data_IF_587021792906
#
_entry.id   IF_587021792906
#
_cell.length_a   1.000
_cell.length_b   1.000
_cell.length_c   1.000
_cell.angle_alpha   90.00
_cell.angle_beta   90.00
_cell.angle_gamma   90.00
#
_symmetry.space_group_name_H-M   'P 1'
#
loop_
_entity.id
_entity.type
_entity.pdbx_description
1 polymer ?
#
# COMPACT_ATOMS: atom_id res chain seq x y z
N UNK A 1 42.99 5.03 26.59
CA UNK A 1 42.20 5.27 25.89
C UNK A 1 41.50 3.91 26.01
N UNK A 2 40.20 4.82 26.32
CA UNK A 2 38.63 3.58 26.63
C UNK A 2 38.33 3.85 25.21
N UNK A 3 38.41 2.91 24.22
CA UNK A 3 37.49 2.67 23.38
C UNK A 3 36.03 2.65 23.61
N UNK A 4 35.16 3.66 23.73
CA UNK A 4 33.75 3.76 23.36
C UNK A 4 33.54 2.58 22.52
N UNK A 5 33.26 1.34 22.45
CA UNK A 5 32.31 0.66 21.60
C UNK A 5 31.13 1.73 20.92
N UNK A 6 31.18 1.98 19.64
CA UNK A 6 29.53 2.60 19.36
C UNK A 6 29.14 1.29 18.60
N UNK A 7 27.93 0.76 19.52
CA UNK A 7 27.27 0.01 18.98
C UNK A 7 26.37 0.34 17.63
N UNK A 8 26.68 -0.15 16.56
CA UNK A 8 26.46 0.98 15.33
C UNK A 8 24.52 0.54 15.42
N UNK A 9 23.94 1.12 15.13
CA UNK A 9 22.42 0.98 14.84
C UNK A 9 22.00 0.88 13.66
N UNK A 10 21.10 0.04 12.66
CA UNK A 10 20.30 1.30 12.04
C UNK A 10 19.32 2.00 12.01
N UNK A 11 19.64 3.33 11.37
CA UNK A 11 18.78 4.48 11.79
C UNK A 11 18.88 5.36 10.51
N UNK A 12 17.70 6.01 10.40
CA UNK A 12 17.72 6.79 9.21
C UNK A 12 17.60 8.13 9.93
N UNK A 13 18.62 8.64 9.64
CA UNK A 13 19.07 9.92 10.09
C UNK A 13 18.83 11.47 9.03
N UNK A 14 19.03 12.14 9.43
CA UNK A 14 18.86 13.51 8.70
C UNK A 14 18.84 14.75 9.53
N UNK A 15 19.52 16.28 8.69
CA UNK A 15 19.57 17.34 9.79
C UNK A 15 18.65 17.71 9.75
N UNK A 16 17.98 18.04 11.10
CA UNK A 16 16.75 18.45 11.07
C UNK A 16 15.40 17.71 12.02
N UNK A 17 16.00 16.40 11.58
CA UNK A 17 14.77 15.02 11.93
C UNK A 17 14.19 15.69 13.58
N UNK A 18 14.99 15.98 14.50
CA UNK A 18 15.04 15.42 15.88
C UNK A 18 14.07 17.03 16.05
N UNK A 19 13.99 18.45 15.68
CA UNK A 19 13.30 19.47 15.44
C UNK A 19 11.94 18.90 14.81
N UNK A 20 12.01 18.38 13.86
CA UNK A 20 10.91 18.00 13.12
C UNK A 20 10.08 17.29 13.84
N UNK A 21 10.59 16.27 14.75
CA UNK A 21 9.65 15.50 15.71
C UNK A 21 9.16 16.70 17.16
N UNK A 22 9.84 16.98 17.48
CA UNK A 22 9.24 18.28 18.13
C UNK A 22 8.15 18.74 18.17
N UNK A 23 8.51 19.57 16.57
CA UNK A 23 7.08 20.14 16.34
C UNK A 23 5.99 19.67 16.25
N UNK A 24 6.13 18.47 15.82
CA UNK A 24 4.93 17.60 15.44
C UNK A 24 4.19 17.24 16.85
N UNK A 25 4.96 17.23 18.14
CA UNK A 25 4.00 17.47 19.14
C UNK A 25 4.23 18.38 20.04
N UNK A 26 4.39 19.49 19.27
CA UNK A 26 4.65 20.85 20.11
C UNK A 26 2.88 21.72 19.81
N UNK A 27 2.20 21.84 21.30
CA UNK A 27 0.91 22.42 20.78
C UNK A 27 0.75 23.46 20.15
N UNK A 28 -0.41 23.50 19.12
CA UNK A 28 -0.88 24.35 18.80
C UNK A 28 -1.42 25.69 19.25
N UNK A 29 -1.54 27.05 18.94
CA UNK A 29 -2.35 28.04 19.26
C UNK A 29 -3.72 28.30 18.29
N UNK A 30 -3.53 27.61 16.89
CA UNK A 30 -4.60 27.82 16.53
C UNK A 30 -5.83 27.43 16.66
N UNK A 31 -7.11 27.86 15.74
CA UNK A 31 -8.43 27.40 16.34
C UNK A 31 -8.99 27.40 14.83
N UNK A 32 -10.06 26.72 14.59
CA UNK A 32 -11.20 26.75 13.08
C UNK A 32 -11.80 27.81 13.47
N UNK A 33 -12.17 28.58 12.74
CA UNK A 33 -13.07 29.59 12.06
C UNK A 33 -14.08 29.00 10.90
N UNK A 34 -15.53 29.11 11.08
CA UNK A 34 -16.58 28.80 10.44
C UNK A 34 -16.79 30.03 8.94
N UNK A 35 -16.39 29.24 7.73
CA UNK A 35 -16.52 30.19 7.08
C UNK A 35 -17.76 30.01 6.41
N UNK A 36 -19.30 30.46 7.13
CA UNK A 36 -20.50 30.58 6.71
C UNK A 36 -21.05 30.94 4.72
N UNK A 37 -19.89 32.19 4.18
CA UNK A 37 -20.16 32.30 3.24
C UNK A 37 -19.62 31.73 2.27
N UNK A 38 -18.99 30.14 2.67
CA UNK A 38 -18.17 29.75 1.26
C UNK A 38 -18.62 28.27 1.98
N UNK A 39 -19.24 27.72 2.93
CA UNK A 39 -20.17 26.90 3.22
C UNK A 39 -21.73 26.40 2.39
N UNK A 40 -21.50 25.22 2.21
CA UNK A 40 -22.77 24.90 0.86
C UNK A 40 -23.32 23.77 1.68
N UNK A 41 -24.72 23.73 2.05
CA UNK A 41 -25.52 22.72 2.47
C UNK A 41 -25.12 22.10 3.94
N UNK A 42 -24.59 23.33 4.99
CA UNK A 42 -23.85 22.81 5.68
C UNK A 42 -24.72 22.19 6.92
N UNK A 43 -25.64 22.62 6.75
CA UNK A 43 -26.85 21.46 8.02
C UNK A 43 -27.30 20.12 7.52
N UNK A 44 -26.65 19.75 5.98
CA UNK A 44 -27.17 18.10 5.42
C UNK A 44 -25.77 17.40 5.53
N UNK A 45 -24.70 18.49 4.85
CA UNK A 45 -22.83 17.58 4.64
C UNK A 45 -22.71 17.30 5.49
N UNK A 46 -21.65 15.93 5.65
CA UNK A 46 -21.13 15.54 6.76
C UNK A 46 -19.43 15.52 6.32
N UNK A 47 -19.52 16.83 5.47
CA UNK A 47 -17.95 16.95 4.86
C UNK A 47 -18.04 18.31 5.24
N UNK A 48 -16.28 18.16 5.22
CA UNK A 48 -15.92 19.12 6.17
C UNK A 48 -13.94 19.88 4.97
N UNK A 49 -14.45 20.77 4.58
CA UNK A 49 -13.10 21.46 4.02
C UNK A 49 -12.53 22.31 4.94
N UNK A 50 -10.64 21.91 5.21
CA UNK A 50 -10.48 22.68 5.46
C UNK A 50 -9.42 23.72 5.52
N UNK A 51 -9.01 24.89 5.35
CA UNK A 51 -7.98 25.91 4.84
C UNK A 51 -6.80 26.42 5.74
N UNK A 52 -5.84 26.11 5.53
CA UNK A 52 -4.72 26.53 6.82
C UNK A 52 -3.30 25.96 6.20
N UNK A 53 -2.03 26.37 7.36
CA UNK A 53 -0.93 25.24 7.16
C UNK A 53 -1.56 24.27 7.52
N UNK A 54 -1.32 22.52 6.74
CA UNK A 54 -1.23 21.59 7.29
C UNK A 54 -1.24 21.16 8.84
N UNK A 55 0.10 21.22 9.18
CA UNK A 55 0.50 20.65 10.21
C UNK A 55 0.13 21.06 11.54
N UNK A 56 -0.64 22.65 11.48
CA UNK A 56 -1.45 23.11 12.52
C UNK A 56 -2.68 22.60 12.17
N UNK A 57 -3.35 22.41 11.16
CA UNK A 57 -4.86 21.83 10.96
C UNK A 57 -4.68 20.29 11.41
N UNK A 58 -3.85 19.89 10.69
CA UNK A 58 -4.03 17.81 11.69
C UNK A 58 -3.59 18.03 13.42
N UNK A 59 -3.04 19.69 14.06
CA UNK A 59 -2.76 19.09 15.16
C UNK A 59 -3.97 19.71 15.70
N UNK A 60 -4.52 20.41 15.17
CA UNK A 60 -6.21 20.80 15.54
C UNK A 60 -7.06 19.93 16.08
N UNK A 61 -7.27 19.33 14.62
CA UNK A 61 -7.60 18.01 14.07
C UNK A 61 -7.57 16.77 15.48
N UNK A 62 -6.04 16.76 15.85
CA UNK A 62 -6.14 15.51 16.81
C UNK A 62 -7.02 15.52 18.18
N UNK A 63 -7.42 16.51 18.84
CA UNK A 63 -8.57 16.86 19.89
C UNK A 63 -9.62 16.35 19.45
N UNK A 64 -9.94 16.15 18.35
CA UNK A 64 -11.26 15.36 17.96
C UNK A 64 -11.58 14.21 17.18
N UNK A 65 -10.19 14.12 16.50
CA UNK A 65 -10.35 12.51 15.35
C UNK A 65 -9.69 11.83 16.11
N UNK A 66 -8.90 11.76 16.74
CA UNK A 66 -7.86 10.50 17.42
C UNK A 66 -8.04 9.24 17.53
N UNK A 67 -7.35 7.96 16.66
CA UNK A 67 -8.07 7.20 16.31
C UNK A 67 -9.64 6.91 15.61
N UNK A 68 -9.96 8.13 14.34
CA UNK A 68 -10.93 8.41 13.99
C UNK A 68 -11.05 8.15 12.74
N UNK A 69 -9.93 8.38 12.01
CA UNK A 69 -10.06 8.81 10.76
C UNK A 69 -9.60 7.37 9.82
N UNK A 70 -10.51 6.54 9.18
CA UNK A 70 -10.02 5.70 8.50
C UNK A 70 -9.44 5.27 7.46
N UNK A 71 -9.11 6.49 6.42
CA UNK A 71 -8.45 6.68 5.42
C UNK A 71 -7.31 7.86 5.19
N UNK A 72 -6.31 7.86 4.89
CA UNK A 72 -5.91 9.27 4.55
C UNK A 72 -5.19 8.95 3.68
N UNK A 73 -5.22 9.94 2.27
CA UNK A 73 -4.72 10.16 1.04
C UNK A 73 -4.04 11.55 1.29
N UNK A 74 -2.62 11.53 0.72
CA UNK A 74 -1.50 12.15 0.60
C UNK A 74 -1.17 12.33 -0.58
N UNK A 75 -0.90 13.67 -0.92
CA UNK A 75 -0.29 13.97 -2.48
C UNK A 75 0.76 15.06 -2.05
N UNK A 76 1.35 14.88 -1.62
CA UNK A 76 2.63 15.66 -1.27
C UNK A 76 3.54 16.53 -2.55
N UNK A 77 4.04 17.88 -1.83
CA UNK A 77 5.21 18.55 -3.09
C UNK A 77 5.90 17.01 -3.10
N UNK A 78 6.53 17.05 -4.48
CA UNK A 78 7.39 16.28 -5.10
C UNK A 78 8.14 16.36 -4.70
N UNK A 79 9.01 17.42 -4.60
CA UNK A 79 10.62 17.64 -4.49
C UNK A 79 11.11 17.81 -5.50
N UNK A 80 10.56 18.45 -7.02
CA UNK A 80 11.42 18.41 -8.23
C UNK A 80 12.33 19.13 -8.62
N UNK A 81 12.33 20.15 -7.65
CA UNK A 81 13.45 21.63 -7.55
C UNK A 81 12.84 22.90 -8.34
N UNK A 82 11.68 22.70 -8.95
CA UNK A 82 11.05 23.64 -9.43
C UNK A 82 10.14 24.52 -8.57
N UNK A 83 10.22 25.76 -8.70
CA UNK A 83 9.30 26.40 -7.61
C UNK A 83 7.97 26.32 -7.54
N UNK A 84 7.06 25.99 -7.07
CA UNK A 84 5.71 25.54 -6.70
C UNK A 84 5.33 27.03 -6.08
N UNK A 85 4.34 27.06 -6.70
CA UNK A 85 3.31 28.50 -7.00
C UNK A 85 2.71 28.25 -5.41
N UNK A 86 3.12 27.80 -4.60
CA UNK A 86 2.87 27.76 -3.37
C UNK A 86 3.90 28.50 -2.31
N UNK A 87 3.43 29.85 -1.52
CA UNK A 87 4.60 30.20 -0.68
C UNK A 87 4.95 29.70 0.13
N UNK A 88 5.17 28.58 0.35
CA UNK A 88 5.86 27.63 1.28
C UNK A 88 7.06 27.92 1.20
N UNK A 89 7.57 28.88 1.95
CA UNK A 89 9.52 29.31 2.08
C UNK A 89 10.04 28.17 2.26
N UNK A 90 9.78 27.09 1.76
CA UNK A 90 11.03 25.83 1.71
C UNK A 90 12.46 26.46 1.16
N UNK A 91 12.26 27.41 0.69
CA UNK A 91 13.52 27.91 -0.32
C UNK A 91 14.35 29.03 1.32
N UNK A 92 14.81 27.98 2.11
CA UNK A 92 16.16 28.21 2.97
C UNK A 92 16.72 29.18 2.41
N UNK A 93 17.27 30.16 3.00
CA UNK A 93 18.35 30.59 2.29
C UNK A 93 19.56 29.87 2.49
N UNK A 94 20.68 29.97 1.35
CA UNK A 94 22.30 29.25 1.65
C UNK A 94 22.54 29.83 2.90
N UNK A 95 22.52 30.81 3.34
CA UNK A 95 23.11 31.31 4.83
C UNK A 95 23.04 31.19 5.70
N UNK A 96 21.29 30.83 5.51
CA UNK A 96 20.16 30.50 7.18
C UNK A 96 20.50 29.03 7.26
N UNK A 97 20.21 28.10 6.17
CA UNK A 97 20.53 26.92 6.59
C UNK A 97 22.14 26.50 6.81
N UNK A 98 23.11 27.46 6.38
CA UNK A 98 24.81 26.86 7.27
C UNK A 98 24.74 27.39 8.27
N UNK A 99 24.41 28.72 8.86
CA UNK A 99 24.00 29.03 10.23
C UNK A 99 23.67 27.96 11.17
N UNK A 100 22.58 27.63 10.54
CA UNK A 100 21.66 26.39 10.96
C UNK A 100 22.47 25.38 11.49
N UNK A 101 23.25 24.53 10.83
CA UNK A 101 23.88 23.65 10.67
C UNK A 101 25.77 23.50 11.00
N UNK A 102 25.92 24.72 11.56
CA UNK A 102 27.06 24.92 11.77
C UNK A 102 28.36 24.22 10.95
N UNK A 103 27.91 24.44 9.34
CA UNK A 103 28.44 23.83 8.38
C UNK A 103 29.83 24.74 8.34
N UNK A 104 29.70 25.90 8.84
CA UNK A 104 30.67 27.03 8.53
C UNK A 104 31.35 27.36 9.86
N UNK A 105 32.97 26.88 10.34
CA UNK A 105 33.89 27.38 10.73
C UNK A 105 34.91 28.29 10.12
N UNK A 106 34.72 29.77 10.74
CA UNK A 106 35.99 30.58 9.87
C UNK A 106 35.88 30.28 8.36
N UNK A 107 34.80 30.25 7.64
CA UNK A 107 34.79 30.67 6.41
C UNK A 107 34.89 29.44 5.48
N UNK A 108 35.57 28.77 5.84
CA UNK A 108 35.86 27.42 4.97
C UNK A 108 34.62 26.32 4.86
N UNK A 109 34.22 25.89 3.55
CA UNK A 109 33.35 24.76 3.71
C UNK A 109 33.85 23.55 3.49
N UNK A 110 33.73 22.33 4.80
CA UNK A 110 33.98 21.54 5.29
C UNK A 110 33.07 20.20 4.18
N UNK A 111 32.36 20.71 3.80
CA UNK A 111 31.57 19.31 2.96
C UNK A 111 32.01 18.74 1.42
N UNK A 112 32.32 18.40 0.76
CA UNK A 112 32.70 18.19 -1.01
C UNK A 112 31.20 18.04 -1.58
N UNK A 113 30.21 18.01 -0.77
CA UNK A 113 29.05 17.37 -1.43
C UNK A 113 28.77 18.51 -2.27
N UNK A 114 28.15 18.59 -3.15
CA UNK A 114 27.73 19.81 -4.28
C UNK A 114 26.62 20.43 -3.08
N UNK A 115 26.43 21.76 -3.34
CA UNK A 115 25.46 22.16 -2.49
C UNK A 115 24.30 22.24 -2.46
N UNK A 116 23.93 21.26 -3.57
CA UNK A 116 22.46 21.57 -4.23
C UNK A 116 22.06 19.99 -3.18
N UNK A 117 22.07 19.01 -3.01
CA UNK A 117 21.15 18.03 -3.26
C UNK A 117 20.91 17.52 -1.36
N UNK A 118 21.66 18.03 -0.36
CA UNK A 118 21.72 17.69 0.82
C UNK A 118 20.29 18.33 1.36
N UNK A 119 20.56 19.07 0.90
CA UNK A 119 19.50 20.84 1.94
C UNK A 119 18.09 20.36 1.54
N UNK A 120 17.69 19.71 -0.18
CA UNK A 120 16.78 19.86 -0.53
C UNK A 120 15.97 18.34 0.43
N UNK A 121 16.49 17.46 0.45
CA UNK A 121 16.17 16.26 0.62
C UNK A 121 15.92 16.34 2.37
N UNK A 122 16.63 16.92 2.61
CA UNK A 122 16.64 17.24 4.52
C UNK A 122 15.47 17.96 4.47
N UNK A 123 14.97 19.43 4.06
CA UNK A 123 13.95 20.04 4.18
C UNK A 123 12.73 19.01 4.10
N UNK A 124 12.56 18.57 3.21
CA UNK A 124 11.38 17.63 2.40
C UNK A 124 11.32 16.45 3.82
N UNK A 125 11.93 15.93 4.29
CA UNK A 125 12.05 14.90 5.26
C UNK A 125 11.78 15.58 6.44
N UNK A 126 11.73 16.84 6.99
CA UNK A 126 11.50 17.37 8.24
C UNK A 126 9.95 17.67 8.12
N UNK A 127 9.25 18.16 6.86
CA UNK A 127 8.21 18.64 6.79
C UNK A 127 7.39 17.11 6.94
N UNK A 128 7.66 16.04 5.72
CA UNK A 128 6.84 14.85 5.86
C UNK A 128 6.98 14.09 7.06
N UNK A 129 8.17 14.12 7.96
CA UNK A 129 7.83 13.42 8.82
C UNK A 129 7.04 14.01 10.12
N UNK A 130 7.08 15.43 10.06
CA UNK A 130 6.21 16.20 11.41
C UNK A 130 4.90 15.57 10.73
N UNK A 131 4.34 15.71 9.49
CA UNK A 131 2.81 15.63 9.02
C UNK A 131 2.63 14.15 9.82
N UNK A 132 3.21 13.28 9.14
CA UNK A 132 2.90 11.51 9.12
C UNK A 132 3.00 10.88 10.67
N UNK A 133 3.91 11.87 11.12
CA UNK A 133 3.93 11.48 13.04
C UNK A 133 2.15 11.77 13.26
N UNK A 134 1.85 13.08 12.72
CA UNK A 134 0.89 14.05 13.26
C UNK A 134 -0.47 12.81 12.48
N UNK A 135 -0.67 12.26 11.57
CA UNK A 135 -1.31 11.50 10.59
C UNK A 135 -1.94 10.48 11.17
N UNK A 136 -0.70 9.66 11.64
CA UNK A 136 -0.93 8.17 12.25
C UNK A 136 -1.51 8.43 13.63
N UNK A 137 -1.10 9.55 13.74
CA UNK A 137 -2.34 9.35 15.39
C UNK A 137 -3.86 9.49 15.04
N UNK A 138 -4.09 10.53 14.31
CA UNK A 138 -5.53 10.28 13.10
C UNK A 138 -6.12 9.12 13.34
N UNK A 139 -5.06 8.58 12.50
CA UNK A 139 -6.13 6.80 11.89
C UNK A 139 -6.80 6.22 13.20
N UNK A 140 -6.82 5.59 12.61
CA UNK A 140 -7.84 4.08 13.37
C UNK A 140 -6.87 3.04 13.54
N UNK A 141 -6.91 2.34 14.58
CA UNK A 141 -6.17 0.91 14.50
C UNK A 141 -6.32 -0.10 13.24
N UNK A 142 -7.09 0.33 12.76
CA UNK A 142 -7.87 -0.73 11.23
C UNK A 142 -7.66 0.44 10.21
N UNK A 143 -6.94 1.65 10.43
CA UNK A 143 -7.23 2.50 9.62
C UNK A 143 -5.77 2.77 8.14
N UNK A 144 -5.81 3.24 7.10
CA UNK A 144 -4.87 3.12 6.30
C UNK A 144 -4.09 4.26 5.71
N UNK A 145 -3.52 4.32 5.52
CA UNK A 145 -2.61 6.03 4.78
C UNK A 145 -2.46 5.26 2.95
N UNK A 146 -2.47 5.89 2.15
CA UNK A 146 -1.90 6.39 0.54
C UNK A 146 -1.42 7.48 0.53
N UNK A 147 -0.35 7.48 -0.30
CA UNK A 147 0.72 8.34 -0.23
C UNK A 147 1.18 8.69 -1.73
N UNK A 148 0.88 9.54 -2.41
CA UNK A 148 1.50 9.62 -3.41
C UNK A 148 3.06 10.32 -4.15
N UNK A 149 3.89 9.69 -4.68
CA UNK A 149 4.94 10.13 -4.83
C UNK A 149 5.54 9.73 -6.50
N UNK A 150 6.45 10.51 -6.69
CA UNK A 150 7.29 9.89 -8.31
C UNK A 150 8.77 9.60 -7.67
N UNK A 151 9.37 9.35 -8.74
CA UNK A 151 11.20 8.85 -7.91
C UNK A 151 12.05 9.73 -7.49
N UNK A 152 11.56 11.15 -7.35
CA UNK A 152 12.26 11.98 -6.37
C UNK A 152 12.59 11.97 -5.29
N UNK A 153 11.34 11.36 -4.49
CA UNK A 153 11.27 11.16 -2.82
C UNK A 153 11.07 10.01 -2.50
N UNK A 154 10.53 9.02 -3.24
CA UNK A 154 10.06 7.35 -3.15
C UNK A 154 10.90 6.60 -1.94
N UNK A 155 12.02 7.11 -2.21
CA UNK A 155 13.09 6.18 -1.34
C UNK A 155 12.87 6.95 -0.01
N UNK A 156 12.89 8.01 -0.02
CA UNK A 156 13.19 8.45 1.16
C UNK A 156 11.64 8.24 2.28
N UNK A 157 10.99 8.85 1.32
CA UNK A 157 9.46 8.62 1.59
C UNK A 157 9.03 7.01 2.44
N UNK A 158 9.49 6.02 1.40
CA UNK A 158 9.38 4.96 1.97
C UNK A 158 10.34 4.82 3.78
N UNK A 159 11.63 5.22 3.64
CA UNK A 159 12.12 5.12 4.97
C UNK A 159 11.50 5.73 6.08
N UNK A 160 10.76 7.10 5.56
CA UNK A 160 10.42 7.81 7.04
C UNK A 160 9.17 7.01 6.84
N UNK A 161 8.35 6.43 5.97
CA UNK A 161 6.87 5.54 6.61
C UNK A 161 7.26 4.52 7.08
N UNK A 162 8.45 3.84 6.92
CA UNK A 162 8.97 2.44 7.66
C UNK A 162 9.11 2.96 9.20
N UNK A 163 9.62 4.32 9.38
CA UNK A 163 10.34 4.53 11.11
C UNK A 163 8.63 5.30 11.72
N UNK A 164 7.97 5.81 10.85
CA UNK A 164 6.71 6.24 11.62
C UNK A 164 5.77 4.91 11.92
N UNK A 165 5.26 4.66 10.81
CA UNK A 165 4.47 3.52 11.04
C UNK A 165 4.95 2.14 11.21
N UNK A 166 6.26 1.37 10.86
CA UNK A 166 6.78 0.16 11.10
C UNK A 166 6.79 -0.12 9.96
N UNK A 167 7.81 -1.28 9.71
CA UNK A 167 8.09 -1.88 8.76
C UNK A 167 7.36 -2.65 7.97
N UNK A 168 6.62 -3.30 9.21
CA UNK A 168 5.53 -4.50 9.44
C UNK A 168 4.34 -3.92 8.92
N UNK A 169 4.11 -2.92 8.94
CA UNK A 169 3.22 -2.15 8.68
C UNK A 169 2.84 -1.90 6.78
N UNK A 170 3.80 -1.95 6.15
CA UNK A 170 3.68 -1.44 4.75
C UNK A 170 3.16 -2.94 4.09
N UNK A 171 2.11 -1.83 3.40
CA UNK A 171 0.99 -3.36 2.54
C UNK A 171 1.41 -3.47 0.96
N UNK A 172 1.81 -2.25 0.38
CA UNK A 172 1.63 -2.28 -1.03
C UNK A 172 2.77 -1.01 -1.56
N UNK A 173 3.51 -0.97 -2.33
CA UNK A 173 3.82 0.51 -3.54
C UNK A 173 3.08 0.09 -5.09
N UNK A 174 1.36 1.13 -4.74
CA UNK A 174 1.24 0.57 -6.30
C UNK A 174 1.86 1.62 -7.23
N UNK A 175 1.80 0.84 -8.47
CA UNK A 175 2.51 1.88 -9.63
C UNK A 175 1.41 2.24 -10.35
N UNK A 176 1.18 3.34 -10.43
CA UNK A 176 -0.03 4.65 -11.91
C UNK A 176 1.23 4.73 -12.80
N UNK A 177 0.14 4.71 -13.70
CA UNK A 177 0.37 4.97 -15.22
C UNK A 177 -0.48 6.17 -15.24
N UNK A 178 0.78 7.02 -15.32
CA UNK A 178 0.26 8.50 -15.54
C UNK A 178 0.13 8.54 -16.80
N UNK A 179 0.37 8.45 -18.16
CA UNK A 179 0.58 8.43 -19.30
C UNK A 179 0.34 7.48 -20.24
N UNK A 180 -0.75 6.86 -21.22
CA UNK A 180 -0.18 6.21 -22.23
C UNK A 180 0.67 6.45 -23.31
N UNK A 181 1.21 7.50 -23.25
CA UNK A 181 1.84 8.19 -24.77
C UNK A 181 2.76 8.18 -24.44
N UNK A 182 3.80 7.71 -25.24
CA UNK A 182 5.04 7.58 -24.97
C UNK A 182 5.73 9.31 -25.18
N UNK A 183 6.60 10.16 -24.30
CA UNK A 183 6.95 11.30 -24.76
C UNK A 183 8.53 10.87 -24.98
N UNK A 184 8.19 11.77 -26.06
CA UNK A 184 9.70 12.02 -27.22
C UNK A 184 10.63 13.29 -26.42
N UNK A 185 10.90 13.45 -25.14
CA UNK A 185 11.28 14.38 -24.52
C UNK A 185 12.53 13.60 -24.05
N UNK A 186 12.06 12.53 -23.68
CA UNK A 186 13.56 12.21 -23.15
C UNK A 186 14.77 11.31 -24.13
N UNK A 187 15.80 11.59 -23.62
CA UNK A 187 17.36 11.23 -24.68
C UNK A 187 17.74 9.59 -24.25
N UNK A 188 17.15 8.93 -22.95
CA UNK A 188 17.55 7.92 -22.62
C UNK A 188 16.50 7.25 -22.04
N UNK A 189 15.41 7.40 -20.95
CA UNK A 189 14.62 6.63 -20.50
C UNK A 189 13.03 7.90 -20.12
N UNK A 190 12.03 7.41 -20.87
CA UNK A 190 10.76 8.25 -20.23
C UNK A 190 10.25 7.93 -19.24
N UNK A 191 9.96 8.25 -18.02
CA UNK A 191 9.31 8.04 -17.04
C UNK A 191 7.60 7.92 -16.76
N UNK A 192 6.80 6.93 -17.15
CA UNK A 192 5.25 7.22 -17.31
C UNK A 192 4.25 6.84 -16.44
N UNK A 193 5.05 6.67 -15.18
CA UNK A 193 4.50 6.28 -13.75
C UNK A 193 4.70 6.63 -12.82
N UNK A 194 4.09 6.68 -11.88
CA UNK A 194 4.16 7.44 -10.16
C UNK A 194 3.97 6.32 -9.15
N UNK A 195 4.09 5.94 -8.09
CA UNK A 195 3.97 5.43 -7.26
C UNK A 195 2.62 6.02 -5.91
N UNK A 196 2.06 5.42 -5.50
CA UNK A 196 1.17 5.20 -4.60
C UNK A 196 1.64 4.10 -3.14
N UNK A 197 1.98 4.73 -2.19
CA UNK A 197 2.81 3.97 -1.21
C UNK A 197 1.62 3.52 0.10
N UNK A 198 1.30 2.41 0.02
CA UNK A 198 0.05 2.03 1.19
C UNK A 198 1.00 1.32 2.76
N UNK A 199 0.53 2.12 3.65
CA UNK A 199 0.68 1.67 4.66
C UNK A 199 -0.57 1.50 5.68
N UNK A 200 -0.70 0.50 6.46
CA UNK A 200 -1.70 0.13 7.49
C UNK A 200 -0.86 1.33 8.85
N UNK A 201 -2.21 1.30 10.04
CA UNK A 201 -2.05 2.06 11.08
C UNK A 201 -1.52 0.92 11.87
N UNK A 202 -1.90 -0.42 12.09
CA UNK A 202 -1.46 -1.60 12.61
C UNK A 202 -2.24 -3.00 12.37
N UNK A 203 -1.73 -4.18 12.99
CA UNK A 203 -2.40 -5.20 12.23
C UNK A 203 -3.69 -5.36 12.17
N UNK A 204 -4.63 -4.93 13.19
CA UNK A 204 -6.42 -4.69 12.91
C UNK A 204 -6.88 -4.63 11.81
N UNK A 205 -6.12 -4.16 10.86
CA UNK A 205 -6.99 -4.95 9.22
C UNK A 205 -6.89 -5.49 8.81
N UNK A 206 -7.37 -6.57 8.74
CA UNK A 206 -7.28 -7.73 7.68
C UNK A 206 -7.42 -8.03 6.75
N UNK A 207 -8.67 -6.97 6.07
CA UNK A 207 -9.15 -7.35 4.76
C UNK A 207 -9.17 -5.86 4.27
N UNK A 208 -8.77 -5.58 2.74
CA UNK A 208 -9.31 -4.37 2.10
C UNK A 208 -9.89 -4.81 0.74
N UNK A 209 -10.76 -5.84 0.61
CA UNK A 209 -11.18 -6.18 -0.51
C UNK A 209 -12.70 -5.71 -0.73
N UNK A 210 -12.35 -5.51 -2.12
CA UNK A 210 -13.72 -4.95 -2.76
C UNK A 210 -14.89 -5.83 -2.78
N UNK A 211 -16.05 -5.62 -2.47
CA UNK A 211 -17.24 -6.62 -2.63
C UNK A 211 -17.16 -6.84 -4.06
N UNK A 212 -17.71 -7.81 -4.41
CA UNK A 212 -17.50 -8.62 -5.55
C UNK A 212 -18.74 -8.05 -6.47
N UNK A 213 -18.11 -7.42 -7.52
CA UNK A 213 -19.42 -7.51 -8.35
C UNK A 213 -20.46 -8.50 -8.99
N UNK A 214 -21.76 -7.78 -9.46
CA UNK A 214 -22.54 -8.73 -10.20
C UNK A 214 -21.76 -9.39 -11.41
N UNK A 215 -21.44 -8.86 -12.09
CA UNK A 215 -20.63 -9.51 -13.33
C UNK A 215 -20.15 -10.91 -13.26
N UNK A 216 -19.27 -10.65 -11.90
CA UNK A 216 -18.32 -11.49 -11.22
C UNK A 216 -19.28 -12.66 -10.84
N UNK A 217 -20.38 -12.31 -10.07
CA UNK A 217 -20.96 -13.11 -9.82
C UNK A 217 -22.40 -14.16 -10.54
N UNK A 218 -22.54 -13.30 -11.80
CA UNK A 218 -23.26 -14.04 -12.87
C UNK A 218 -22.32 -15.16 -13.37
N UNK A 219 -21.02 -15.28 -13.57
CA UNK A 219 -20.28 -16.64 -13.78
C UNK A 219 -20.44 -18.03 -12.73
N UNK A 220 -21.52 -17.79 -11.48
CA UNK A 220 -21.56 -18.95 -11.26
C UNK A 220 -22.84 -19.38 -11.12
N UNK A 221 -22.91 -20.69 -11.24
CA UNK A 221 -24.51 -21.37 -11.81
C UNK A 221 -24.52 -22.65 -10.45
N UNK A 222 -25.78 -23.21 -10.96
CA UNK A 222 -25.54 -24.35 -10.10
C UNK A 222 -26.48 -25.49 -10.58
N UNK A 223 -25.64 -26.19 -11.58
CA UNK A 223 -26.12 -27.46 -12.96
C UNK A 223 -26.85 -28.68 -12.28
N UNK A 224 -26.11 -28.99 -11.21
CA UNK A 224 -26.30 -30.23 -10.39
C UNK A 224 -27.41 -29.93 -9.19
N UNK A 225 -27.85 -29.02 -8.96
CA UNK A 225 -28.83 -28.54 -7.42
C UNK A 225 -27.74 -29.12 -6.32
N UNK A 226 -26.47 -28.30 -6.12
CA UNK A 226 -25.72 -28.68 -5.00
C UNK A 226 -26.65 -28.04 -3.95
N UNK A 227 -26.30 -28.41 -2.70
CA UNK A 227 -27.73 -27.88 -2.01
C UNK A 227 -26.66 -26.17 -0.97
N UNK A 228 -25.06 -26.66 -1.35
CA UNK A 228 -24.55 -25.76 -1.31
C UNK A 228 -24.36 -24.02 -2.05
N UNK A 229 -25.25 -23.86 -2.88
CA UNK A 229 -25.89 -22.98 -3.98
C UNK A 229 -24.91 -23.41 -4.96
N UNK A 230 -24.86 -21.86 -5.62
CA UNK A 230 -24.48 -21.24 -7.01
C UNK A 230 -22.68 -21.37 -6.77
N UNK A 231 -22.04 -22.18 -7.80
CA UNK A 231 -20.36 -22.31 -7.76
C UNK A 231 -20.12 -22.58 -9.09
N UNK A 232 -18.41 -22.42 -9.67
CA UNK A 232 -18.29 -22.37 -10.68
C UNK A 232 -17.46 -22.99 -10.74
N UNK A 233 -16.47 -23.77 -11.88
CA UNK A 233 -15.48 -25.34 -12.03
C UNK A 233 -14.27 -24.52 -12.38
N UNK A 234 -13.39 -25.50 -11.55
CA UNK A 234 -11.92 -24.80 -12.10
C UNK A 234 -10.95 -25.90 -12.72
N UNK A 235 -9.99 -26.09 -13.52
CA UNK A 235 -9.71 -27.16 -13.73
C UNK A 235 -8.67 -27.78 -12.59
N UNK A 236 -8.97 -29.35 -12.73
CA UNK A 236 -8.22 -29.94 -11.28
C UNK A 236 -6.64 -30.91 -11.68
N UNK A 237 -6.36 -30.08 -13.11
CA UNK A 237 -5.07 -30.36 -13.44
C UNK A 237 -4.07 -29.11 -13.40
N UNK A 238 -2.66 -29.53 -13.09
CA UNK A 238 -1.92 -28.69 -12.92
C UNK A 238 -0.99 -28.29 -14.03
N UNK A 239 -0.51 -26.99 -14.66
CA UNK A 239 0.07 -26.76 -15.89
C UNK A 239 1.23 -27.48 -15.87
N UNK A 240 1.90 -27.42 -14.52
CA UNK A 240 3.21 -28.63 -14.32
C UNK A 240 3.29 -30.04 -14.96
N UNK A 241 4.42 -30.43 -15.65
CA UNK A 241 4.68 -31.67 -15.72
C UNK A 241 4.48 -32.53 -14.49
N UNK A 242 4.29 -33.87 -15.19
CA UNK A 242 4.37 -34.84 -14.07
C UNK A 242 5.68 -35.17 -13.65
N UNK A 243 6.85 -34.74 -14.23
CA UNK A 243 8.05 -35.47 -13.40
C UNK A 243 8.51 -33.90 -13.04
N UNK A 244 7.89 -32.80 -12.79
CA UNK A 244 8.71 -31.66 -11.78
C UNK A 244 7.26 -31.83 -10.89
N UNK A 245 6.33 -32.98 -10.63
CA UNK A 245 5.57 -32.68 -9.28
C UNK A 245 4.90 -33.92 -9.34
N UNK A 246 6.18 -35.01 -9.15
CA UNK A 246 5.87 -36.69 -8.91
C UNK A 246 4.69 -36.86 -7.98
N UNK A 247 4.90 -35.76 -6.48
CA UNK A 247 4.01 -36.30 -5.31
C UNK A 247 2.37 -36.09 -5.65
N UNK A 248 2.18 -35.45 -6.64
CA UNK A 248 0.72 -35.07 -7.23
C UNK A 248 0.48 -35.54 -8.17
N UNK A 249 1.60 -36.88 -8.73
CA UNK A 249 0.41 -38.19 -9.54
C UNK A 249 0.08 -39.32 -8.90
N UNK A 250 -0.99 -39.34 -9.16
CA UNK A 250 -1.86 -40.28 -8.27
C UNK A 250 -2.84 -40.67 -9.88
N UNK A 251 -3.72 -41.75 -9.37
CA UNK A 251 -4.81 -42.71 -10.08
C UNK A 251 -5.89 -41.66 -9.26
N UNK A 252 -7.27 -41.63 -9.86
CA UNK A 252 -8.65 -41.30 -9.87
C UNK A 252 -9.18 -41.87 -10.22
N UNK A 253 -10.54 -42.08 -9.63
CA UNK A 253 -11.44 -43.06 -10.26
C UNK A 253 -12.66 -42.42 -10.74
N UNK A 254 -13.05 -42.26 -11.70
CA UNK A 254 -14.61 -41.73 -12.10
C UNK A 254 -15.49 -41.68 -11.20
N UNK A 255 -16.14 -42.03 -10.44
CA UNK A 255 -17.50 -42.42 -9.79
C UNK A 255 -18.72 -42.76 -10.34
N UNK A 256 -19.23 -41.81 -11.56
CA UNK A 256 -20.32 -42.44 -12.72
C UNK A 256 -19.50 -43.81 -14.07
N UNK A 257 -18.23 -44.03 -13.93
CA UNK A 257 -17.80 -44.48 -15.48
C UNK A 257 -16.93 -45.63 -14.11
N UNK A 258 -16.77 -45.45 -13.14
CA UNK A 258 -15.79 -46.45 -13.07
C UNK A 258 -14.09 -46.59 -13.40
N UNK A 259 -14.12 -45.72 -14.27
CA UNK A 259 -12.63 -45.52 -14.92
C UNK A 259 -11.92 -44.88 -13.94
N UNK A 260 -10.46 -45.74 -13.95
CA UNK A 260 -9.27 -45.05 -13.65
C UNK A 260 -9.13 -44.16 -14.58
N UNK A 261 -7.96 -42.74 -13.94
CA UNK A 261 -7.37 -42.11 -14.82
C UNK A 261 -6.64 -41.32 -13.91
N UNK A 262 -5.28 -41.38 -15.06
CA UNK A 262 -4.27 -40.62 -14.75
C UNK A 262 -3.69 -39.56 -15.96
N UNK A 263 -3.84 -38.41 -15.74
CA UNK A 263 -3.27 -37.13 -16.61
C UNK A 263 -1.82 -37.94 -17.14
N UNK A 264 -1.73 -37.62 -18.53
CA UNK A 264 -0.30 -38.46 -19.58
C UNK A 264 0.58 -37.60 -19.11
N UNK A 265 0.37 -36.17 -19.47
CA UNK A 265 1.15 -34.82 -18.92
C UNK A 265 1.68 -34.59 -17.77
N UNK A 266 0.46 -33.55 -17.50
CA UNK A 266 1.06 -33.23 -16.48
C UNK A 266 0.27 -33.80 -14.71
N UNK A 267 0.81 -32.77 -13.60
CA UNK A 267 0.54 -33.32 -12.85
C UNK A 267 -1.17 -32.88 -12.35
N UNK A 268 -1.72 -33.34 -10.73
CA UNK A 268 -2.93 -32.81 -10.31
C UNK A 268 -2.41 -31.41 -9.70
N UNK A 269 -3.47 -30.94 -9.67
CA UNK A 269 -3.30 -29.61 -8.60
C UNK A 269 -3.36 -30.10 -7.37
N UNK A 270 -3.80 -30.68 -6.23
CA UNK A 270 -3.77 -31.08 -5.37
C UNK A 270 -3.12 -32.24 -4.53
N UNK A 271 -2.34 -32.29 -3.43
CA UNK A 271 -2.23 -33.95 -3.07
C UNK A 271 -3.10 -35.09 -2.64
N UNK A 272 -3.06 -35.88 -2.50
CA UNK A 272 -3.91 -37.08 -3.14
C UNK A 272 -4.68 -36.89 -1.61
N UNK A 273 -4.52 -36.85 -0.42
CA UNK A 273 -5.42 -36.16 1.03
C UNK A 273 -6.32 -35.22 0.41
N UNK A 274 -5.83 -34.08 0.14
CA UNK A 274 -6.93 -33.01 -0.50
C UNK A 274 -7.85 -33.35 -1.13
N UNK A 275 -7.41 -34.30 -2.39
CA UNK A 275 -8.59 -35.02 -3.37
C UNK A 275 -9.22 -35.72 -2.42
N UNK A 276 -8.84 -37.18 -1.74
CA UNK A 276 -10.12 -37.82 -0.86
C UNK A 276 -10.81 -36.83 -0.27
N UNK A 277 -10.70 -35.35 0.19
CA UNK A 277 -11.40 -34.71 1.42
C UNK A 277 -12.12 -33.58 0.17
N UNK A 278 -11.73 -33.32 -1.40
CA UNK A 278 -13.01 -33.00 -2.54
C UNK A 278 -13.50 -33.86 -2.55
N UNK A 279 -13.51 -35.34 -3.01
CA UNK A 279 -14.82 -36.41 -2.81
C UNK A 279 -15.59 -37.04 -1.60
N UNK A 280 -15.16 -36.94 -1.04
CA UNK A 280 -15.72 -36.63 0.47
C UNK A 280 -16.90 -35.75 0.52
N UNK A 281 -16.38 -34.92 0.22
CA UNK A 281 -17.14 -33.21 -0.05
C UNK A 281 -18.00 -33.08 -1.40
N UNK A 282 -17.84 -33.96 -2.21
CA UNK A 282 -18.53 -34.10 -3.35
C UNK A 282 -18.26 -32.64 -4.11
N UNK A 283 -17.02 -32.22 -4.56
CA UNK A 283 -16.38 -30.83 -4.64
C UNK A 283 -16.02 -31.74 -5.79
N UNK A 284 -15.66 -32.68 -6.75
CA UNK A 284 -15.55 -33.16 -8.18
C UNK A 284 -16.57 -33.09 -8.80
N UNK A 285 -16.56 -31.69 -10.06
CA UNK A 285 -17.58 -32.05 -11.34
C UNK A 285 -16.80 -32.83 -12.26
N UNK A 286 -17.69 -33.45 -12.64
CA UNK A 286 -17.28 -34.85 -14.02
C UNK A 286 -17.98 -34.34 -14.87
N UNK A 287 -18.64 -33.22 -15.22
CA UNK A 287 -19.68 -32.75 -16.54
C UNK A 287 -21.25 -33.09 -16.19
N UNK A 288 -22.05 -33.00 -16.77
CA UNK A 288 -23.81 -32.92 -16.70
C UNK A 288 -23.99 -34.10 -16.86
N UNK A 289 -23.42 -35.15 -17.65
CA UNK A 289 -23.38 -36.57 -17.17
C UNK A 289 -22.58 -37.36 -17.01
N UNK A 290 -21.49 -37.01 -16.40
CA UNK A 290 -20.62 -37.39 -15.67
C UNK A 290 -19.44 -37.96 -16.30
N UNK A 291 -19.48 -37.79 -17.71
CA UNK A 291 -18.32 -38.25 -18.71
C UNK A 291 -17.34 -37.53 -18.87
N UNK A 292 -16.57 -36.33 -18.02
CA UNK A 292 -15.47 -35.01 -18.58
C UNK A 292 -14.97 -36.82 -18.27
N UNK A 293 -13.45 -36.32 -18.84
CA UNK A 293 -12.10 -37.35 -19.26
C UNK A 293 -11.57 -36.68 -17.93
N UNK A 294 -11.08 -35.58 -17.17
CA UNK A 294 -10.70 -35.22 -16.36
C UNK A 294 -11.70 -34.73 -15.11
N UNK A 295 -11.61 -34.41 -13.61
CA UNK A 295 -12.52 -33.67 -13.20
C UNK A 295 -12.57 -32.41 -13.27
N UNK A 296 -13.10 -31.48 -12.57
CA UNK A 296 -13.00 -29.87 -12.32
C UNK A 296 -12.97 -29.95 -10.92
N UNK A 297 -13.03 -28.67 -10.49
CA UNK A 297 -13.23 -28.48 -9.04
C UNK A 297 -13.87 -27.31 -9.13
N UNK A 298 -15.03 -27.41 -7.98
CA UNK A 298 -16.03 -26.79 -7.92
C UNK A 298 -15.74 -25.66 -6.70
N UNK A 299 -16.11 -24.42 -7.43
CA UNK A 299 -15.54 -23.40 -6.06
C UNK A 299 -16.99 -22.76 -6.14
N UNK A 300 -17.04 -22.80 -4.33
CA UNK A 300 -18.44 -22.22 -4.60
C UNK A 300 -18.70 -20.55 -4.40
N UNK A 301 -19.45 -19.60 -5.22
CA UNK A 301 -19.90 -18.66 -4.79
C UNK A 301 -19.94 -18.23 -3.24
N UNK A 302 -20.35 -19.19 -2.05
CA UNK A 302 -20.02 -18.78 -0.38
C UNK A 302 -19.05 -19.01 -0.04
N UNK A 303 -17.91 -19.70 -0.76
CA UNK A 303 -16.43 -19.77 -0.25
C UNK A 303 -15.50 -18.58 -0.49
N UNK A 304 -16.38 -17.67 -1.53
CA UNK A 304 -15.66 -16.64 -1.93
C UNK A 304 -15.79 -15.26 -1.04
N UNK A 305 -14.73 -14.76 -0.40
CA UNK A 305 -14.46 -13.35 -0.23
C UNK A 305 -14.08 -12.24 -1.16
N UNK A 306 -14.74 -11.26 -1.09
CA UNK A 306 -14.64 -10.33 -2.16
C UNK A 306 -13.40 -10.58 -3.05
N UNK A 307 -13.56 -9.61 -4.01
CA UNK A 307 -12.22 -9.54 -4.76
C UNK A 307 -11.03 -8.45 -4.37
N UNK A 308 -9.96 -8.90 -4.79
CA UNK A 308 -9.11 -7.22 -5.15
C UNK A 308 -9.33 -6.64 -6.50
#
# INVERSE_FOLDING_TARGET
>A
PNGVEETERYEFRWFGKSAAKRNAFTPTRATLHYDEKRSVNAETTENIIIEGENLEVLKVLTSSYRNKVKCIYIDPPYNTGEDFLYNDDFSESKKSYWERTEVKEEGITLDTNSDSDGRFHSNWLDDMYSRLLVARTLLRPDGVIFISMDDHEIHHLRKVCDEVFGEENFLVNIIWEKRQTRSNNSKLFGTNTEHIVCYRRSQEIIDIKEPRTDSANALYSNPDNDPRGLWTSILYTNPALREERPNLCYTITNPFTGEEIEHPTNAWKYEYNTYLQHVSENRLWWGQDGRNKYPRLKKFLSDMEGGM
#
